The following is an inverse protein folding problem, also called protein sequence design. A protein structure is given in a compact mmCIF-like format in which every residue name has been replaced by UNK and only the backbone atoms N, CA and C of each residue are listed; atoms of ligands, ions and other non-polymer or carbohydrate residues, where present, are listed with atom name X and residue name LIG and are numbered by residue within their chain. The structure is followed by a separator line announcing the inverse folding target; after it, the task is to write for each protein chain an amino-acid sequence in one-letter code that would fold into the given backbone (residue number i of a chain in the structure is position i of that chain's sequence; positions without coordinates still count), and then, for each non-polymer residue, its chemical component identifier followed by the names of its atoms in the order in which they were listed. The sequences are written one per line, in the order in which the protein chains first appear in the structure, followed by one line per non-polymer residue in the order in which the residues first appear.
data_IF_424347289944
#
_entry.id   IF_424347289944
#
_cell.length_a   1.000
_cell.length_b   1.000
_cell.length_c   1.000
_cell.angle_alpha   90.00
_cell.angle_beta   90.00
_cell.angle_gamma   90.00
#
_symmetry.space_group_name_H-M   'P 1'
#
loop_
_entity.id
_entity.type
_entity.pdbx_description
1 polymer ?
#
# COMPACT_ATOMS: atom_id res chain seq x y z
N UNK A 1 -6.24 7.85 -6.50
CA UNK A 1 -5.10 7.65 -7.61
C UNK A 1 -5.34 8.65 -8.81
N UNK A 2 -4.84 9.50 -9.43
CA UNK A 2 -4.82 9.84 -10.73
C UNK A 2 -4.72 9.73 -11.60
N UNK A 3 -4.22 8.41 -11.57
CA UNK A 3 -3.90 7.21 -13.45
C UNK A 3 -5.04 6.28 -13.48
N UNK A 4 -5.07 5.44 -14.58
CA UNK A 4 -5.56 4.63 -15.26
C UNK A 4 -4.91 3.09 -14.24
N UNK A 5 -5.96 2.78 -13.02
CA UNK A 5 -4.77 1.77 -12.69
C UNK A 5 -4.54 0.34 -13.23
N UNK A 6 -6.00 -0.29 -14.38
CA UNK A 6 -5.64 -0.93 -15.03
C UNK A 6 -4.46 -1.54 -16.02
N UNK A 7 -4.08 -0.05 -16.41
CA UNK A 7 -2.60 -0.03 -17.40
C UNK A 7 -1.42 -0.11 -16.49
N UNK A 8 -1.10 -0.19 -15.02
CA UNK A 8 -0.24 -0.15 -14.51
C UNK A 8 -0.14 -1.12 -13.77
N UNK A 9 -1.30 -1.90 -13.79
CA UNK A 9 -1.70 -3.45 -13.40
C UNK A 9 -0.82 -4.28 -14.00
N UNK A 10 -1.49 -3.73 -15.37
CA UNK A 10 -0.53 -4.77 -16.52
C UNK A 10 0.62 -4.74 -16.73
N UNK A 11 1.51 -4.21 -16.40
CA UNK A 11 2.84 -3.42 -16.43
C UNK A 11 3.72 -3.69 -15.48
N UNK A 12 2.82 -4.43 -14.02
CA UNK A 12 3.50 -4.90 -13.15
C UNK A 12 4.85 -6.49 -13.14
N UNK A 13 4.15 -7.00 -14.18
CA UNK A 13 5.45 -7.63 -14.61
C UNK A 13 6.76 -7.50 -15.04
N UNK A 14 6.83 -6.10 -15.39
CA UNK A 14 7.59 -5.10 -15.99
C UNK A 14 8.63 -4.23 -14.55
N UNK A 15 7.72 -3.63 -14.11
CA UNK A 15 7.70 -2.87 -12.93
C UNK A 15 8.47 -3.64 -12.25
N UNK A 16 7.64 -4.93 -12.05
CA UNK A 16 8.74 -5.59 -10.63
C UNK A 16 9.59 -6.77 -10.48
N UNK A 17 10.12 -6.77 -11.99
CA UNK A 17 11.41 -7.07 -12.29
C UNK A 17 12.16 -6.93 -11.75
N UNK A 18 13.01 -7.63 -10.51
CA UNK A 18 14.46 -7.11 -9.47
C UNK A 18 15.60 -6.54 -11.14
N UNK A 19 15.65 -6.91 -12.40
CA UNK A 19 17.15 -7.11 -13.09
C UNK A 19 16.66 -6.17 -14.14
N UNK A 20 15.31 -5.96 -14.90
CA UNK A 20 14.89 -5.04 -15.68
C UNK A 20 13.73 -3.71 -15.43
N UNK A 21 13.12 -4.27 -13.91
CA UNK A 21 12.17 -3.05 -13.43
C UNK A 21 12.91 -2.17 -12.34
N UNK A 22 11.64 -1.79 -11.72
CA UNK A 22 12.16 -0.97 -10.50
C UNK A 22 12.45 -1.97 -9.01
N UNK A 23 11.99 -3.42 -9.10
CA UNK A 23 12.09 -4.73 -8.17
C UNK A 23 11.25 -3.99 -7.00
N UNK A 24 10.31 -5.49 -7.02
CA UNK A 24 9.27 -4.94 -6.13
C UNK A 24 8.29 -6.04 -5.75
N UNK A 25 8.08 -6.89 -4.56
CA UNK A 25 7.34 -7.60 -4.23
C UNK A 25 5.33 -7.42 -4.85
N UNK A 26 5.51 -6.39 -4.85
CA UNK A 26 3.99 -5.75 -6.01
C UNK A 26 3.85 -4.84 -6.01
N UNK A 27 2.31 -3.99 -5.78
CA UNK A 27 2.08 -2.54 -5.94
C UNK A 27 1.09 -2.56 -5.03
N UNK A 28 1.34 -1.03 -4.00
CA UNK A 28 0.21 -0.61 -3.10
C UNK A 28 -0.46 0.06 -3.60
N UNK A 29 -1.40 -0.06 -4.27
CA UNK A 29 -2.70 0.79 -4.91
C UNK A 29 -3.13 2.01 -3.91
N UNK A 30 -2.94 2.76 -3.44
CA UNK A 30 -3.66 3.70 -1.93
C UNK A 30 -5.00 4.93 -2.65
N UNK A 31 -5.78 4.54 -2.10
CA UNK A 31 -6.49 6.14 -1.71
C UNK A 31 -6.81 6.61 -0.70
N UNK A 32 -6.09 8.05 -0.37
CA UNK A 32 -6.46 8.88 -0.03
C UNK A 32 -7.44 9.11 0.62
N UNK A 33 -8.50 9.48 -0.31
CA UNK A 33 -10.29 10.11 0.54
C UNK A 33 -10.25 8.88 0.59
N UNK A 34 -10.72 7.72 0.32
CA UNK A 34 -12.15 6.24 0.54
C UNK A 34 -10.98 5.78 1.82
N UNK A 35 -9.06 6.14 2.26
CA UNK A 35 -8.50 5.30 2.85
C UNK A 35 -8.93 3.82 2.58
N UNK A 36 -8.53 3.81 1.58
CA UNK A 36 -8.52 1.97 1.13
C UNK A 36 -7.07 1.81 0.46
N UNK A 37 -7.38 0.24 0.49
CA UNK A 37 -5.71 0.20 -0.18
C UNK A 37 -6.35 -0.88 -0.79
N UNK A 38 -5.50 -1.10 -2.88
CA UNK A 38 -5.76 -2.40 -3.47
C UNK A 38 -4.49 -2.83 -3.55
N UNK A 39 -4.11 -4.69 -3.73
CA UNK A 39 -2.99 -5.09 -3.37
C UNK A 39 -2.60 -5.64 -4.70
N UNK A 40 -1.52 -5.12 -5.36
CA UNK A 40 -1.38 -6.32 -6.45
C UNK A 40 0.20 -7.39 -6.52
N UNK A 41 -0.03 -8.34 -6.41
CA UNK A 41 0.96 -9.24 -6.79
C UNK A 41 2.03 -9.01 -8.37
N UNK A 42 3.21 -9.37 -8.42
CA UNK A 42 4.10 -8.77 -10.04
C UNK A 42 3.33 -9.39 -10.63
N UNK A 43 2.33 -10.58 -10.94
CA UNK A 43 2.05 -11.28 -11.64
C UNK A 43 0.29 -10.13 -12.29
N UNK A 44 0.24 -9.60 -11.38
CA UNK A 44 -0.77 -8.42 -11.72
C UNK A 44 -1.75 -8.68 -10.86
N UNK A 45 -2.18 -10.21 -10.56
CA UNK A 45 -3.68 -10.36 -9.53
C UNK A 45 -3.31 -9.64 -8.48
N UNK A 46 -5.03 -9.89 -7.81
CA UNK A 46 -5.18 -8.86 -6.42
C UNK A 46 -5.41 -9.85 -5.47
N UNK A 47 -4.25 -9.24 -4.44
CA UNK A 47 -4.42 -10.00 -2.94
C UNK A 47 -5.34 -9.27 -1.87
N UNK A 48 -5.46 -10.48 -1.26
CA UNK A 48 -6.79 -10.02 -0.27
C UNK A 48 -6.10 -9.42 0.95
N UNK A 49 -4.79 -10.03 1.52
CA UNK A 49 -4.47 -9.10 2.42
C UNK A 49 -2.47 -9.32 2.19
N UNK A 50 -2.13 -8.35 3.13
CA UNK A 50 -0.37 -8.17 3.47
C UNK A 50 -0.62 -7.62 4.38
N UNK A 51 0.11 -8.11 5.33
CA UNK A 51 0.43 -7.65 6.91
C UNK A 51 1.52 -6.72 6.53
N UNK A 52 2.58 -6.16 5.48
CA UNK A 52 3.30 -5.22 5.62
C UNK A 52 3.21 -4.29 4.27
N UNK A 53 2.19 -4.54 3.29
CA UNK A 53 1.49 -3.78 2.77
C UNK A 53 0.34 -3.05 3.66
N UNK A 54 0.13 -3.06 4.49
CA UNK A 54 -1.16 -2.38 5.26
C UNK A 54 -0.16 -1.51 6.57
N UNK A 55 1.07 -1.81 6.91
CA UNK A 55 1.51 -0.89 7.94
C UNK A 55 2.68 -0.23 7.06
N UNK A 56 2.95 0.01 5.41
CA UNK A 56 3.33 0.65 4.58
C UNK A 56 2.30 1.52 3.97
N UNK A 57 1.07 1.25 3.47
CA UNK A 57 0.30 2.25 3.18
C UNK A 57 -0.43 3.10 4.71
N UNK A 58 -0.52 2.42 5.85
CA UNK A 58 -1.14 3.48 7.29
C UNK A 58 0.31 4.54 6.90
N UNK A 59 1.63 3.80 7.14
CA UNK A 59 2.72 4.95 7.48
C UNK A 59 2.48 6.02 6.49
N UNK A 60 2.16 5.70 5.26
CA UNK A 60 1.72 6.83 3.70
C UNK A 60 1.60 7.81 4.32
N UNK A 61 -0.30 7.32 4.87
CA UNK A 61 -1.33 7.89 5.07
C UNK A 61 -1.11 9.27 6.19
N UNK A 62 -0.26 8.66 7.18
CA UNK A 62 0.47 9.88 8.18
C UNK A 62 1.03 10.53 7.92
N UNK A 63 2.12 9.96 6.90
CA UNK A 63 3.12 11.01 6.75
C UNK A 63 2.93 11.62 5.59
N UNK A 64 1.80 11.48 4.75
CA UNK A 64 1.71 12.37 3.33
C UNK A 64 0.43 12.86 3.10
N UNK A 65 -0.63 12.19 3.84
CA UNK A 65 -2.08 12.82 3.73
C UNK A 65 -2.48 13.06 5.19
N UNK A 66 -1.53 13.35 6.70
CA UNK A 66 -2.29 13.82 7.71
C UNK A 66 -3.37 12.85 8.17
N UNK A 67 -3.25 11.51 8.08
CA UNK A 67 -3.83 10.87 8.54
C UNK A 67 -3.61 10.54 10.34
N UNK A 68 -4.78 10.37 11.24
CA UNK A 68 -4.54 10.57 12.76
C UNK A 68 -3.94 9.05 13.44
N UNK A 69 -3.60 9.44 14.68
CA UNK A 69 -3.12 8.14 15.36
C UNK A 69 -4.23 7.18 15.36
N UNK A 70 -5.28 6.88 15.01
CA UNK A 70 -6.18 5.86 15.24
C UNK A 70 -7.58 6.14 13.78
N UNK A 71 -7.18 4.86 12.81
CA UNK A 71 -8.09 4.92 11.68
C UNK A 71 -8.43 3.95 11.57
N UNK A 72 -8.94 3.80 10.15
CA UNK A 72 -9.49 2.58 9.40
C UNK A 72 -8.79 2.41 7.55
N UNK A 73 -8.32 1.48 7.34
CA UNK A 73 -7.88 1.33 6.24
C UNK A 73 -8.91 0.00 5.64
N UNK A 74 -8.99 0.37 4.68
CA UNK A 74 -10.23 -0.69 3.83
C UNK A 74 -9.15 -1.45 3.00
N UNK A 75 -9.26 -2.54 3.07
CA UNK A 75 -8.96 -3.51 1.76
C UNK A 75 -9.76 -4.36 0.79
N UNK A 76 -9.98 -4.84 0.43
CA UNK A 76 -10.97 -5.95 -0.41
C UNK A 76 -11.76 -6.38 0.25
N UNK A 77 -11.55 -7.07 1.62
CA UNK A 77 -12.42 -7.75 2.54
C UNK A 77 -12.79 -7.05 3.29
N UNK A 78 -12.30 -6.56 3.81
CA UNK A 78 -12.41 -5.54 5.31
C UNK A 78 -11.77 -4.32 5.69
N UNK A 79 -12.70 -3.61 6.53
CA UNK A 79 -11.64 -2.42 7.18
C UNK A 79 -10.76 -3.24 8.40
N UNK A 80 -9.80 -2.91 8.47
CA UNK A 80 -8.61 -3.06 9.43
C UNK A 80 -8.43 -1.55 10.39
N UNK A 81 -8.43 -2.09 11.73
CA UNK A 81 -8.44 -1.24 12.69
C UNK A 81 -6.50 -0.40 12.53
N UNK A 82 -6.19 0.33 12.43
CA UNK A 82 -4.90 1.23 12.35
C UNK A 82 -4.53 2.22 13.47
N UNK A 83 -3.59 1.90 14.66
CA UNK A 83 -3.57 2.72 15.97
C UNK A 83 -1.62 3.00 15.63
N UNK A 84 -1.12 3.92 15.03
CA UNK A 84 -0.04 4.36 15.54
C UNK A 84 0.38 4.54 16.61
N UNK A 85 1.43 3.64 17.10
CA UNK A 85 2.04 3.32 18.38
C UNK A 85 3.07 4.63 18.47
N UNK A 86 3.84 5.15 17.83
CA UNK A 86 4.86 6.10 18.02
C UNK A 86 5.16 6.72 16.39
N UNK A 87 5.36 7.63 16.86
CA UNK A 87 5.95 8.92 15.28
C UNK A 87 6.87 9.15 15.67
N UNK A 88 7.76 8.35 15.44
CA UNK A 88 9.58 9.11 16.10
C UNK A 88 10.16 9.07 14.17
N UNK A 89 10.93 10.36 14.12
CA UNK A 89 11.54 10.67 12.92
C UNK A 89 12.37 9.04 12.49
N UNK A 90 12.11 8.92 11.29
CA UNK A 90 12.63 7.64 10.68
C UNK A 90 13.59 6.40 11.05
N UNK A 91 12.84 5.93 11.96
CA UNK A 91 13.42 4.38 12.45
C UNK A 91 12.39 3.58 12.96
N UNK A 92 12.99 2.40 12.03
CA UNK A 92 11.86 1.08 12.05
C UNK A 92 12.47 0.02 12.80
N UNK A 93 12.71 -0.24 14.01
CA UNK A 93 13.56 -1.32 14.66
C UNK A 93 12.63 -2.78 14.66
N UNK A 94 13.07 -3.73 13.82
CA UNK A 94 11.99 -5.15 13.65
C UNK A 94 12.34 -6.18 15.29
#
# INVERSE_FOLDING_TARGET
MPGPLDEIVALLPVICDRFRGLGSDGLLAFDPRAMSLRIFNPDGSEAQKSGNGLRIAAAHAVMEHGAGKDFQLRTLDRGNAVKVMERSGAEVVS
#
